data_IF_983449905538
#
_entry.id   IF_983449905538
#
_cell.length_a   1.000
_cell.length_b   1.000
_cell.length_c   1.000
_cell.angle_alpha   90.00
_cell.angle_beta   90.00
_cell.angle_gamma   90.00
#
_symmetry.space_group_name_H-M   'P 1'
#
loop_
_entity.id
_entity.type
_entity.pdbx_description
1 polymer ?
#
# COMPACT_ATOMS: atom_id res chain seq x y z
N UNK A 1 13.95 18.08 2.38
CA UNK A 1 12.54 19.13 2.13
C UNK A 1 12.27 19.62 3.46
N UNK A 2 13.20 20.37 4.12
CA UNK A 2 12.86 20.92 4.89
C UNK A 2 12.33 22.10 5.12
N UNK A 3 11.92 23.14 4.56
CA UNK A 3 11.00 24.29 4.32
C UNK A 3 9.70 23.94 5.21
N UNK A 4 9.32 24.37 6.34
CA UNK A 4 8.00 24.42 6.87
C UNK A 4 6.81 24.47 5.59
N UNK A 5 7.08 25.64 4.26
CA UNK A 5 5.72 25.85 3.56
C UNK A 5 5.45 24.18 2.54
N UNK A 6 6.78 23.65 2.38
CA UNK A 6 6.74 22.61 1.65
C UNK A 6 5.95 21.00 2.60
N UNK A 7 5.92 21.38 3.76
CA UNK A 7 5.23 19.78 4.76
C UNK A 7 3.77 19.59 4.64
N UNK A 8 3.19 21.58 5.25
CA UNK A 8 1.99 21.91 4.90
C UNK A 8 0.53 21.44 3.36
N UNK A 9 1.81 21.30 2.80
CA UNK A 9 0.97 21.09 1.00
C UNK A 9 1.48 19.67 1.04
N UNK A 10 2.29 18.91 1.18
CA UNK A 10 3.05 17.82 0.82
C UNK A 10 1.31 16.61 1.07
N UNK A 11 0.83 16.71 1.73
CA UNK A 11 -0.02 15.56 2.18
C UNK A 11 -1.38 15.56 1.19
N UNK A 12 -1.53 16.71 0.00
CA UNK A 12 -3.00 16.80 -0.70
C UNK A 12 -1.85 17.40 -2.46
N UNK A 13 -0.31 17.39 -2.65
CA UNK A 13 -0.09 17.86 -3.53
C UNK A 13 0.05 16.19 -4.28
N UNK A 14 0.31 14.84 -3.82
CA UNK A 14 0.22 13.47 -4.13
C UNK A 14 -1.29 13.23 -4.62
N UNK A 15 -2.13 13.57 -3.91
CA UNK A 15 -3.35 13.28 -4.96
C UNK A 15 -3.97 14.23 -5.95
N UNK A 16 -3.51 15.40 -5.66
CA UNK A 16 -3.94 16.49 -6.88
C UNK A 16 -3.05 16.27 -8.24
N UNK A 17 -1.72 15.96 -8.25
CA UNK A 17 -0.99 15.42 -9.08
C UNK A 17 -1.19 14.17 -9.94
N UNK A 18 -1.93 13.11 -9.22
CA UNK A 18 -2.24 12.45 -9.47
C UNK A 18 -3.27 12.38 -10.62
N UNK A 19 -4.82 13.05 -9.86
CA UNK A 19 -6.16 13.45 -10.60
C UNK A 19 -6.21 14.11 -11.92
N UNK A 20 -4.37 15.00 -11.66
CA UNK A 20 -4.19 16.02 -13.17
C UNK A 20 -3.77 15.25 -13.99
N UNK A 21 -3.03 14.76 -13.59
CA UNK A 21 -1.98 13.46 -14.81
C UNK A 21 -3.20 12.68 -15.17
N UNK A 22 -3.85 12.01 -14.02
CA UNK A 22 -5.05 10.69 -15.10
C UNK A 22 -6.25 12.01 -15.96
N UNK A 23 -6.48 13.01 -15.30
CA UNK A 23 -7.21 13.84 -16.24
C UNK A 23 -6.75 14.27 -17.40
N UNK A 24 -5.71 13.91 -17.65
CA UNK A 24 -4.94 14.58 -18.86
C UNK A 24 -4.53 13.38 -19.57
N UNK A 25 -4.74 12.06 -18.95
CA UNK A 25 -4.31 10.92 -20.34
C UNK A 25 -5.11 10.22 -20.17
N UNK A 26 -6.27 10.50 -19.71
CA UNK A 26 -7.60 9.31 -19.88
C UNK A 26 -8.31 9.54 -21.01
N UNK A 27 -7.98 10.52 -22.31
CA UNK A 27 -8.92 10.48 -23.30
C UNK A 27 -7.60 10.22 -24.84
N UNK A 28 -6.54 10.13 -23.93
CA UNK A 28 -5.19 10.08 -25.53
C UNK A 28 -5.11 8.29 -25.45
N UNK A 29 -5.31 8.02 -26.45
CA UNK A 29 -5.35 6.40 -27.39
C UNK A 29 -4.48 5.39 -26.76
N UNK A 30 -3.06 6.12 -26.36
CA UNK A 30 -2.70 5.70 -25.66
C UNK A 30 -2.70 4.68 -24.33
N UNK A 31 -3.30 5.52 -23.41
CA UNK A 31 -4.01 5.13 -22.19
C UNK A 31 -5.30 4.29 -22.08
N UNK A 32 -5.84 3.99 -23.06
CA UNK A 32 -6.82 3.46 -23.14
C UNK A 32 -7.16 2.20 -23.29
N UNK A 33 -7.52 1.09 -23.24
CA UNK A 33 -7.86 -0.14 -23.82
C UNK A 33 -9.01 -0.16 -24.93
N UNK A 34 -8.80 0.46 -26.35
CA UNK A 34 -9.64 0.83 -27.58
C UNK A 34 -10.48 -0.10 -27.79
N UNK A 35 -10.15 -1.73 -28.10
CA UNK A 35 -10.29 -2.73 -28.87
C UNK A 35 -10.37 -3.88 -28.06
N UNK A 36 -11.19 -4.94 -28.23
CA UNK A 36 -11.29 -6.12 -28.03
C UNK A 36 -11.78 -7.47 -28.91
N UNK A 37 -11.33 -8.75 -28.88
CA UNK A 37 -12.19 -9.27 -29.95
C UNK A 37 -12.44 -10.37 -28.75
N UNK A 38 -13.52 -11.16 -29.24
CA UNK A 38 -13.60 -12.86 -28.56
C UNK A 38 -13.02 -13.75 -29.73
N UNK A 39 -12.37 -14.70 -29.19
CA UNK A 39 -11.52 -15.75 -30.07
C UNK A 39 -12.21 -16.90 -29.41
N UNK A 40 -13.27 -17.81 -30.49
CA UNK A 40 -14.40 -18.77 -30.04
C UNK A 40 -13.33 -19.72 -31.25
N UNK A 41 -13.06 -21.02 -30.21
CA UNK A 41 -12.08 -21.86 -30.89
C UNK A 41 -13.16 -23.00 -30.40
N UNK A 42 -13.55 -23.95 -31.40
CA UNK A 42 -14.24 -25.64 -31.56
C UNK A 42 -13.11 -26.66 -31.68
N UNK A 43 -13.24 -27.63 -31.19
CA UNK A 43 -12.15 -28.17 -30.72
C UNK A 43 -12.42 -29.38 -32.92
N UNK A 44 -11.34 -29.28 -33.58
CA UNK A 44 -10.67 -29.58 -34.82
C UNK A 44 -11.43 -28.72 -35.51
N UNK A 45 -12.08 -27.70 -35.55
CA UNK A 45 -12.08 -26.38 -36.47
C UNK A 45 -11.10 -25.23 -36.23
N UNK A 46 -11.29 -24.19 -37.27
CA UNK A 46 -10.69 -23.49 -37.94
C UNK A 46 -11.24 -21.96 -36.60
N UNK A 47 -9.78 -21.55 -35.71
CA UNK A 47 -10.84 -20.80 -34.54
C UNK A 47 -11.69 -18.85 -35.67
N UNK A 48 -12.27 -18.83 -34.91
CA UNK A 48 -13.04 -17.65 -35.06
C UNK A 48 -13.20 -16.41 -34.05
N UNK A 49 -13.22 -15.55 -35.09
CA UNK A 49 -12.88 -14.14 -34.15
C UNK A 49 -14.40 -13.09 -34.19
N UNK A 50 -15.35 -13.00 -33.15
CA UNK A 50 -16.06 -12.43 -32.85
C UNK A 50 -15.70 -10.67 -32.16
N UNK A 51 -16.05 -9.03 -32.62
CA UNK A 51 -15.69 -8.00 -32.40
C UNK A 51 -16.54 -7.93 -31.00
N UNK A 52 -16.19 -7.69 -29.42
CA UNK A 52 -16.31 -7.35 -28.79
C UNK A 52 -16.88 -6.03 -28.36
N UNK A 53 -16.22 -4.79 -28.67
CA UNK A 53 -16.32 -4.10 -28.76
C UNK A 53 -15.09 -2.93 -29.28
N UNK A 54 -14.65 -1.62 -29.85
CA UNK A 54 -14.33 -1.11 -30.62
C UNK A 54 -13.83 -0.90 -32.06
N UNK A 55 -13.27 -0.29 -32.90
CA UNK A 55 -13.73 0.00 -34.25
C UNK A 55 -12.65 -0.37 -35.05
N UNK A 56 -11.46 -0.59 -34.57
CA UNK A 56 -10.44 -1.30 -35.55
C UNK A 56 -10.02 -2.61 -36.52
N UNK A 57 -10.92 -2.19 -37.16
CA UNK A 57 -10.58 -3.27 -38.49
C UNK A 57 -9.32 -4.01 -38.80
N UNK A 58 -8.23 -3.32 -38.55
CA UNK A 58 -6.70 -3.72 -39.06
C UNK A 58 -6.31 -4.49 -37.74
N UNK A 59 -6.90 -4.31 -36.57
CA UNK A 59 -6.37 -4.93 -35.48
C UNK A 59 -6.64 -6.45 -35.36
N UNK A 60 -7.63 -5.74 -35.74
CA UNK A 60 -8.80 -7.67 -35.70
C UNK A 60 -8.58 -8.41 -36.31
N UNK A 61 -7.95 -7.97 -37.78
CA UNK A 61 -7.77 -8.74 -38.19
C UNK A 61 -6.40 -9.61 -38.36
N UNK A 62 -5.17 -8.71 -37.83
CA UNK A 62 -4.15 -8.92 -37.14
C UNK A 62 -4.15 -10.18 -36.27
N UNK A 63 -5.54 -9.83 -35.34
CA UNK A 63 -5.49 -10.86 -33.84
C UNK A 63 -6.23 -12.59 -34.94
N UNK A 64 -7.12 -12.26 -35.66
CA UNK A 64 -7.43 -13.18 -36.45
C UNK A 64 -6.39 -14.25 -37.29
N UNK A 65 -5.27 -13.07 -38.12
CA UNK A 65 -4.77 -14.23 -38.39
C UNK A 65 -3.59 -14.80 -37.80
N UNK A 66 -3.35 -14.16 -36.89
CA UNK A 66 -2.14 -14.70 -35.85
C UNK A 66 -2.89 -16.12 -35.10
N UNK A 67 -4.65 -15.92 -34.84
CA UNK A 67 -5.20 -17.69 -34.72
C UNK A 67 -5.18 -18.76 -35.46
N UNK A 68 -5.14 -18.01 -36.86
CA UNK A 68 -5.71 -18.93 -37.84
C UNK A 68 -4.15 -19.38 -38.86
N UNK A 69 -2.98 -19.04 -38.12
CA UNK A 69 -1.64 -19.74 -38.59
C UNK A 69 -1.55 -20.37 -37.55
N UNK A 70 -1.83 -20.88 -36.68
CA UNK A 70 -1.63 -21.51 -35.70
C UNK A 70 -2.17 -23.07 -36.19
N UNK A 71 -3.80 -23.01 -36.91
CA UNK A 71 -4.08 -24.16 -37.40
C UNK A 71 -5.67 -24.34 -37.02
N UNK A 72 -6.33 -25.91 -37.29
CA UNK A 72 -7.25 -26.07 -36.53
C UNK A 72 -7.01 -26.22 -34.91
N UNK A 73 -8.04 -25.51 -34.00
CA UNK A 73 -8.21 -25.52 -32.52
C UNK A 73 -8.04 -27.20 -31.81
N UNK A 74 -7.11 -27.17 -31.47
CA UNK A 74 -6.88 -29.21 -30.33
C UNK A 74 -7.72 -28.86 -29.33
N UNK A 75 -8.12 -27.63 -28.96
CA UNK A 75 -9.66 -27.90 -27.75
C UNK A 75 -10.46 -26.82 -27.95
N UNK A 76 -11.46 -27.14 -27.78
CA UNK A 76 -13.09 -26.44 -27.27
C UNK A 76 -12.30 -24.82 -26.45
N UNK A 77 -12.36 -23.92 -26.44
CA UNK A 77 -12.44 -22.56 -25.57
C UNK A 77 -12.61 -21.25 -26.13
N UNK A 78 -12.94 -20.19 -25.33
CA UNK A 78 -13.43 -18.87 -25.83
C UNK A 78 -12.61 -17.84 -24.74
N UNK A 79 -11.82 -16.83 -25.24
CA UNK A 79 -10.69 -15.94 -24.76
C UNK A 79 -11.02 -14.74 -25.39
N UNK A 80 -10.81 -13.75 -24.07
CA UNK A 80 -10.81 -12.27 -24.72
C UNK A 80 -9.63 -11.82 -25.14
N UNK A 81 -9.30 -11.31 -26.18
CA UNK A 81 -7.83 -10.67 -26.53
C UNK A 81 -8.23 -8.98 -26.92
N UNK A 82 -7.18 -8.21 -25.70
CA UNK A 82 -7.34 -7.17 -25.77
C UNK A 82 -6.06 -6.22 -26.62
N UNK A 83 -6.49 -5.20 -26.85
CA UNK A 83 -5.52 -3.91 -27.17
C UNK A 83 -4.60 -3.76 -26.12
N UNK A 84 -3.30 -3.91 -26.55
CA UNK A 84 -2.36 -3.68 -25.58
C UNK A 84 -1.50 -1.89 -25.68
N UNK A 85 -2.27 -1.28 -25.11
CA UNK A 85 -1.78 0.77 -25.17
C UNK A 85 -0.66 0.91 -24.69
N UNK A 86 0.61 0.93 -25.36
CA UNK A 86 2.04 1.24 -25.16
C UNK A 86 1.66 2.22 -23.96
N UNK A 87 1.15 3.36 -23.70
CA UNK A 87 1.16 4.28 -22.15
C UNK A 87 0.86 3.69 -21.23
N UNK A 88 -0.25 2.55 -21.35
CA UNK A 88 -0.81 2.17 -19.95
C UNK A 88 0.69 0.90 -19.75
N UNK A 89 1.43 0.24 -20.59
CA UNK A 89 2.82 -0.49 -20.26
C UNK A 89 3.49 0.72 -19.56
N UNK A 90 4.16 1.55 -20.44
CA UNK A 90 4.70 2.96 -19.78
C UNK A 90 4.49 3.24 -18.39
N UNK A 91 3.40 3.39 -17.72
CA UNK A 91 3.47 3.48 -16.56
C UNK A 91 3.52 2.28 -15.61
N UNK A 92 3.07 1.26 -15.91
CA UNK A 92 3.84 -0.14 -15.44
C UNK A 92 5.63 0.12 -15.37
N UNK A 93 5.83 -0.40 -16.02
CA UNK A 93 7.40 -0.23 -16.52
C UNK A 93 8.11 1.17 -15.93
N UNK A 94 7.68 1.99 -16.09
CA UNK A 94 7.99 3.67 -15.07
C UNK A 94 7.85 3.19 -13.65
N UNK A 95 7.35 2.90 -12.66
CA UNK A 95 6.97 1.67 -11.58
C UNK A 95 8.47 2.06 -10.77
N UNK A 96 9.19 1.40 -11.34
CA UNK A 96 10.39 1.89 -10.73
C UNK A 96 11.83 2.99 -10.43
N UNK A 97 11.35 3.73 -11.92
CA UNK A 97 11.76 5.19 -11.66
C UNK A 97 11.57 5.45 -10.40
N UNK A 98 10.20 5.88 -10.12
CA UNK A 98 9.54 6.54 -9.41
C UNK A 98 10.11 5.78 -7.68
N UNK A 99 10.00 4.53 -7.82
CA UNK A 99 10.74 4.45 -6.21
C UNK A 99 12.25 4.62 -6.29
N UNK A 100 12.81 4.80 -7.32
CA UNK A 100 14.35 4.90 -7.25
C UNK A 100 14.46 6.17 -6.82
N UNK A 101 13.61 7.63 -7.44
CA UNK A 101 13.89 8.99 -6.82
C UNK A 101 13.15 8.88 -5.30
N UNK A 102 11.82 8.23 -4.84
CA UNK A 102 11.76 8.19 -3.58
C UNK A 102 13.05 7.68 -2.69
N UNK A 103 13.91 7.12 -2.98
CA UNK A 103 15.03 5.96 -2.54
C UNK A 103 16.01 7.16 -2.11
N UNK A 104 15.98 8.06 -3.16
CA UNK A 104 16.96 9.27 -2.96
C UNK A 104 16.51 10.24 -1.68
N UNK A 105 15.13 10.80 -2.04
CA UNK A 105 14.78 11.11 -0.94
C UNK A 105 14.91 10.51 0.18
N UNK A 106 14.34 9.73 0.79
CA UNK A 106 14.34 8.65 2.29
C UNK A 106 15.97 9.05 2.77
N UNK A 107 17.16 8.36 1.47
CA UNK A 107 18.41 8.96 1.73
C UNK A 107 19.25 9.86 2.18
N UNK A 108 18.73 11.16 1.15
CA UNK A 108 18.78 12.44 1.95
C UNK A 108 17.67 12.69 3.23
N UNK A 109 17.04 12.37 3.68
CA UNK A 109 16.31 12.12 5.18
C UNK A 109 17.37 11.72 6.10
N UNK A 110 17.52 10.35 5.93
CA UNK A 110 18.36 9.55 6.77
C UNK A 110 19.59 10.69 7.10
N UNK A 111 20.58 10.73 6.21
CA UNK A 111 21.53 11.78 6.35
C UNK A 111 20.94 13.07 7.08
N UNK A 112 20.37 13.85 6.67
CA UNK A 112 19.59 14.65 7.60
C UNK A 112 19.65 14.85 9.20
N UNK A 113 19.07 13.47 9.76
CA UNK A 113 18.76 13.02 11.16
C UNK A 113 20.11 12.49 11.99
N UNK A 114 21.06 11.87 10.72
CA UNK A 114 22.14 11.53 11.56
C UNK A 114 23.38 12.60 11.61
N UNK A 115 23.40 14.51 11.11
CA UNK A 115 24.45 15.01 10.70
C UNK A 115 23.81 16.41 11.29
N UNK A 116 22.51 16.23 12.37
CA UNK A 116 22.42 17.63 13.08
C UNK A 116 22.36 17.66 14.48
N UNK A 117 22.81 18.88 14.87
CA UNK A 117 22.79 19.62 15.98
C UNK A 117 22.79 18.59 17.50
N UNK A 118 21.33 17.79 16.83
CA UNK A 118 20.76 16.85 18.08
C UNK A 118 20.34 15.40 17.01
N UNK A 119 21.45 14.59 16.98
CA UNK A 119 20.75 13.03 16.04
C UNK A 119 19.94 12.39 16.59
N UNK A 120 18.62 12.25 16.16
CA UNK A 120 17.27 11.54 16.58
C UNK A 120 17.37 9.95 15.99
N UNK A 121 18.19 9.48 16.89
CA UNK A 121 18.46 7.95 16.60
C UNK A 121 17.07 6.97 16.28
N UNK A 122 15.87 7.19 17.07
CA UNK A 122 14.75 6.64 16.39
C UNK A 122 14.18 6.87 15.18
N UNK A 123 14.17 8.12 14.65
CA UNK A 123 13.48 8.61 13.30
C UNK A 123 14.60 8.13 12.26
N UNK A 124 15.61 7.84 12.68
CA UNK A 124 16.64 7.24 11.89
C UNK A 124 16.23 5.84 11.15
N UNK A 125 16.25 5.44 12.49
CA UNK A 125 15.76 3.67 12.43
C UNK A 125 14.70 3.03 11.28
N UNK A 126 13.07 4.04 11.49
CA UNK A 126 11.93 4.22 11.21
C UNK A 126 12.42 4.64 9.87
N UNK A 127 13.02 5.61 9.17
CA UNK A 127 13.82 6.20 7.48
C UNK A 127 14.41 4.94 7.31
N UNK A 128 15.55 4.26 8.18
CA UNK A 128 15.79 3.15 7.66
C UNK A 128 15.03 2.03 7.09
N UNK A 129 14.04 1.61 8.13
CA UNK A 129 13.01 0.12 7.60
C UNK A 129 12.35 0.72 6.60
N UNK A 130 11.88 2.26 6.51
CA UNK A 130 11.41 2.64 5.15
C UNK A 130 12.16 2.33 3.82
N UNK A 131 13.27 2.85 3.92
CA UNK A 131 14.23 2.34 2.85
C UNK A 131 14.99 1.61 2.97
N UNK A 132 14.82 0.33 3.61
CA UNK A 132 14.48 -1.65 2.92
C UNK A 132 13.63 -1.80 2.40
N UNK A 133 11.92 -1.04 2.93
CA UNK A 133 11.08 -1.62 2.02
C UNK A 133 11.15 -1.32 0.48
N UNK A 134 11.52 0.07 0.38
CA UNK A 134 11.48 0.80 -1.26
C UNK A 134 12.61 0.05 -2.12
N UNK A 135 13.82 -0.12 -1.13
CA UNK A 135 14.45 -0.91 -1.96
C UNK A 135 14.46 -2.20 -2.53
N UNK A 136 13.87 -3.35 -1.06
CA UNK A 136 13.52 -4.19 -1.67
C UNK A 136 12.13 -4.37 -2.70
N UNK A 137 11.48 -3.16 -2.97
CA UNK A 137 10.41 -2.88 -4.29
C UNK A 137 11.12 -2.77 -5.01
N UNK A 138 12.38 -2.14 -5.36
CA UNK A 138 12.99 -1.54 -6.38
C UNK A 138 13.62 -3.12 -7.02
N UNK A 139 14.40 -3.92 -6.13
CA UNK A 139 14.78 -5.19 -6.29
C UNK A 139 14.02 -6.26 -7.01
N UNK A 140 13.11 -6.04 -6.74
CA UNK A 140 11.90 -7.12 -7.16
C UNK A 140 11.21 -6.58 -8.81
N UNK A 141 10.97 -5.30 -8.73
CA UNK A 141 10.61 -4.79 -9.92
C UNK A 141 11.69 -5.19 -11.00
N UNK A 142 12.83 -4.80 -10.85
CA UNK A 142 14.12 -4.52 -11.66
C UNK A 142 14.30 -6.28 -12.01
N UNK A 143 13.69 -7.01 -11.37
CA UNK A 143 13.57 -8.81 -11.71
C UNK A 143 12.58 -8.53 -12.33
N UNK A 144 11.22 -8.10 -11.84
CA UNK A 144 10.47 -8.37 -13.02
C UNK A 144 10.52 -7.72 -14.45
N UNK A 145 11.36 -6.54 -14.53
CA UNK A 145 11.55 -6.17 -15.71
C UNK A 145 12.38 -6.89 -16.59
N UNK A 146 13.57 -7.34 -15.48
CA UNK A 146 14.53 -8.47 -16.76
C UNK A 146 13.81 -9.72 -16.58
N UNK A 147 12.84 -10.00 -16.43
CA UNK A 147 11.87 -11.19 -16.62
C UNK A 147 11.29 -11.22 -17.86
N UNK A 148 10.50 -9.92 -18.12
CA UNK A 148 9.88 -9.94 -19.02
C UNK A 148 10.77 -9.37 -20.21
N UNK A 149 11.84 -8.90 -20.37
CA UNK A 149 12.42 -8.56 -22.03
C UNK A 149 13.07 -10.05 -21.87
N UNK A 150 13.04 -11.28 -20.82
CA UNK A 150 14.02 -12.48 -20.78
C UNK A 150 12.90 -13.39 -21.64
N UNK A 151 11.65 -13.04 -21.25
CA UNK A 151 10.36 -13.82 -22.00
C UNK A 151 10.15 -13.54 -23.31
N UNK A 152 10.22 -11.90 -23.84
CA UNK A 152 10.12 -11.06 -24.80
C UNK A 152 11.54 -11.49 -25.56
N UNK A 153 12.36 -11.91 -25.27
CA UNK A 153 13.75 -12.81 -26.15
C UNK A 153 13.64 -13.99 -26.90
N UNK A 154 12.60 -14.67 -25.40
CA UNK A 154 12.76 -16.12 -26.01
C UNK A 154 11.61 -16.71 -26.43
N UNK A 155 10.46 -15.32 -26.60
CA UNK A 155 9.37 -15.46 -27.59
C UNK A 155 9.72 -15.25 -29.21
N UNK A 156 10.78 -14.59 -29.06
CA UNK A 156 11.68 -13.80 -30.16
C UNK A 156 10.66 -12.33 -30.73
N UNK A 157 10.43 -11.69 -29.86
CA UNK A 157 9.13 -10.73 -29.76
C UNK A 157 8.54 -10.16 -28.77
N UNK A 158 8.07 -9.09 -28.75
CA UNK A 158 6.79 -8.39 -27.47
C UNK A 158 5.90 -9.47 -27.78
N UNK A 159 6.04 -9.67 -25.84
CA UNK A 159 4.92 -10.81 -25.92
C UNK A 159 3.43 -10.30 -25.75
N UNK A 160 2.34 -10.83 -26.42
CA UNK A 160 0.76 -10.17 -26.40
C UNK A 160 0.19 -11.11 -25.83
N UNK A 161 -1.31 -10.60 -25.13
CA UNK A 161 -2.40 -12.07 -24.94
C UNK A 161 -2.98 -12.59 -25.97
N UNK A 162 -2.57 -12.69 -27.10
CA UNK A 162 -2.41 -13.82 -28.03
C UNK A 162 -1.77 -14.53 -27.70
N UNK A 163 -0.49 -14.62 -27.52
CA UNK A 163 1.01 -15.28 -27.18
C UNK A 163 0.20 -15.99 -25.95
N UNK A 164 -0.22 -15.07 -24.91
CA UNK A 164 -0.67 -16.22 -23.51
C UNK A 164 -1.67 -16.91 -23.47
N UNK A 165 -2.50 -16.52 -24.75
CA UNK A 165 -3.94 -16.92 -25.20
C UNK A 165 -3.40 -19.05 -25.85
N UNK A 166 -2.55 -18.36 -26.68
CA UNK A 166 -1.94 -19.87 -27.35
C UNK A 166 -1.67 -20.49 -26.14
N UNK A 167 -0.38 -20.10 -25.22
CA UNK A 167 0.09 -20.70 -24.70
C UNK A 167 -0.45 -21.70 -23.55
N UNK A 168 -1.26 -21.34 -23.14
CA UNK A 168 -2.33 -21.66 -22.30
C UNK A 168 -3.72 -22.62 -22.60
N UNK A 169 -4.42 -22.09 -23.70
CA UNK A 169 -5.20 -22.76 -24.44
C UNK A 169 -5.03 -23.80 -25.85
N UNK A 170 -4.10 -23.74 -26.54
CA UNK A 170 -3.40 -24.24 -28.19
C UNK A 170 -2.79 -25.80 -27.29
N UNK A 171 -2.25 -26.18 -28.12
CA UNK A 171 -1.01 -27.59 -28.06
C UNK A 171 0.07 -26.80 -27.63
N UNK A 172 0.57 -26.38 -26.48
CA UNK A 172 1.97 -25.73 -25.83
C UNK A 172 2.88 -27.13 -25.94
N UNK A 173 4.00 -26.61 -26.64
CA UNK A 173 5.15 -27.23 -26.30
C UNK A 173 5.72 -27.05 -24.84
N UNK A 174 6.88 -27.37 -24.68
CA UNK A 174 7.49 -27.37 -23.50
C UNK A 174 8.58 -26.35 -22.71
N UNK A 175 8.64 -25.25 -24.06
CA UNK A 175 9.02 -23.79 -23.96
C UNK A 175 7.82 -22.95 -23.50
N UNK A 176 7.03 -22.84 -24.53
CA UNK A 176 5.81 -22.74 -24.08
C UNK A 176 5.05 -22.24 -22.96
N UNK A 177 4.82 -23.76 -22.47
CA UNK A 177 4.36 -23.88 -21.13
C UNK A 177 5.13 -23.06 -19.98
N UNK A 178 6.51 -23.10 -20.35
CA UNK A 178 7.59 -22.22 -19.75
C UNK A 178 7.43 -20.72 -19.48
N UNK A 179 6.74 -20.29 -20.86
CA UNK A 179 6.93 -19.16 -21.02
C UNK A 179 5.11 -18.74 -20.48
N UNK A 180 4.20 -19.59 -20.49
CA UNK A 180 3.54 -19.15 -19.81
C UNK A 180 3.07 -19.21 -18.38
N UNK A 181 4.14 -20.20 -17.78
CA UNK A 181 3.97 -20.05 -16.10
C UNK A 181 5.15 -19.07 -16.01
N UNK A 182 5.99 -18.55 -16.95
CA UNK A 182 7.23 -17.19 -16.33
C UNK A 182 6.21 -16.08 -16.68
N UNK A 183 5.12 -15.75 -17.83
CA UNK A 183 4.20 -14.41 -17.57
C UNK A 183 3.62 -14.31 -16.71
N UNK A 184 2.82 -15.05 -15.95
CA UNK A 184 1.75 -15.66 -15.02
C UNK A 184 2.58 -15.16 -13.63
N UNK A 185 3.33 -15.94 -13.36
CA UNK A 185 4.64 -15.61 -12.55
C UNK A 185 4.90 -13.99 -12.49
N UNK A 186 5.34 -13.73 -13.31
CA UNK A 186 5.74 -12.12 -13.55
C UNK A 186 4.96 -11.29 -12.88
N UNK A 187 3.55 -11.39 -13.18
CA UNK A 187 2.14 -10.75 -12.63
C UNK A 187 1.96 -10.73 -11.22
N UNK A 188 2.59 -11.68 -10.70
CA UNK A 188 2.50 -12.13 -9.65
C UNK A 188 3.64 -11.10 -8.57
N UNK A 189 4.63 -10.63 -9.15
CA UNK A 189 6.20 -9.76 -8.65
C UNK A 189 5.90 -8.67 -8.20
N UNK A 190 4.74 -7.91 -8.96
CA UNK A 190 4.47 -6.42 -9.31
C UNK A 190 3.49 -6.40 -7.46
N UNK A 191 2.40 -6.87 -8.00
CA UNK A 191 1.79 -7.13 -6.11
C UNK A 191 2.97 -7.99 -4.96
N UNK A 192 3.72 -8.79 -5.20
CA UNK A 192 4.78 -9.15 -4.24
C UNK A 192 5.60 -7.99 -3.47
N UNK A 193 6.08 -7.34 -4.83
CA UNK A 193 6.60 -5.82 -4.28
C UNK A 193 6.12 -4.85 -3.88
N UNK A 194 4.72 -4.70 -3.54
CA UNK A 194 3.86 -3.68 -3.14
C UNK A 194 3.77 -4.13 -1.66
N UNK A 195 3.09 -5.60 -1.45
CA UNK A 195 3.04 -6.44 -0.36
C UNK A 195 4.36 -6.13 0.70
N UNK A 196 5.89 -6.32 0.22
CA UNK A 196 6.96 -6.12 1.02
C UNK A 196 7.01 -4.54 1.36
N UNK A 197 6.87 -3.57 0.36
CA UNK A 197 7.19 -2.40 1.05
C UNK A 197 5.99 -1.83 2.14
N UNK A 198 4.77 -2.68 2.18
CA UNK A 198 3.85 -2.07 3.00
C UNK A 198 4.13 -3.09 4.52
N UNK A 199 4.46 -4.19 4.43
CA UNK A 199 5.43 -4.69 5.63
C UNK A 199 6.06 -4.41 6.23
N UNK A 200 7.31 -3.81 5.25
CA UNK A 200 8.40 -3.17 5.73
C UNK A 200 7.63 -1.73 6.46
N UNK A 201 7.02 -0.86 6.37
CA UNK A 201 5.73 0.27 6.33
C UNK A 201 5.69 0.21 7.93
N UNK A 202 4.91 -1.18 7.78
CA UNK A 202 3.89 -1.58 9.47
C UNK A 202 5.04 -2.14 10.11
N UNK A 203 6.19 -2.55 9.74
CA UNK A 203 7.09 -2.63 10.85
C UNK A 203 7.78 -1.91 11.22
N UNK A 204 8.35 -0.69 10.50
CA UNK A 204 8.43 0.97 10.88
C UNK A 204 7.49 1.01 11.62
N UNK A 205 6.86 1.74 11.56
CA UNK A 205 5.63 2.10 12.53
C UNK A 205 5.37 1.14 13.40
N UNK A 206 5.46 0.20 13.59
CA UNK A 206 5.71 -0.54 15.01
C UNK A 206 7.11 -0.23 16.00
N UNK A 207 7.35 -0.48 15.11
CA UNK A 207 9.17 -0.44 15.41
C UNK A 207 9.19 1.19 16.29
N UNK A 208 8.74 2.19 15.48
CA UNK A 208 8.93 3.78 15.92
C UNK A 208 8.09 3.53 17.60
N UNK A 209 6.89 2.90 17.68
CA UNK A 209 5.93 3.11 18.64
C UNK A 209 6.52 2.07 19.51
N UNK A 210 7.17 1.60 19.46
CA UNK A 210 8.02 0.06 20.66
C UNK A 210 8.94 1.20 21.57
N UNK A 211 9.24 1.70 21.47
CA UNK A 211 10.10 2.82 21.67
C UNK A 211 9.35 4.09 22.72
N UNK A 212 8.46 4.36 22.67
CA UNK A 212 7.44 4.82 24.30
C UNK A 212 6.33 5.83 23.43
N UNK A 213 6.11 5.85 22.62
CA UNK A 213 4.68 6.40 22.30
C UNK A 213 3.69 5.34 22.06
N UNK A 214 2.86 4.88 22.64
CA UNK A 214 1.83 3.48 22.60
C UNK A 214 0.73 4.41 22.28
N UNK A 215 0.46 5.67 23.11
CA UNK A 215 -1.09 6.58 22.17
C UNK A 215 -0.74 6.95 20.94
N UNK A 216 0.53 7.15 20.41
CA UNK A 216 0.40 7.52 18.85
C UNK A 216 0.02 6.21 18.01
N UNK A 217 0.85 5.29 18.14
CA UNK A 217 -0.03 3.65 17.98
C UNK A 217 -0.92 3.44 17.55
N UNK A 218 -1.75 3.43 18.92
CA UNK A 218 -3.07 3.39 18.71
C UNK A 218 -4.39 4.52 17.76
N UNK A 219 -3.60 6.08 18.19
CA UNK A 219 -4.06 7.05 17.01
C UNK A 219 -3.92 6.35 15.64
N UNK A 220 -2.88 6.00 15.41
CA UNK A 220 -2.38 5.62 13.73
C UNK A 220 -2.98 4.56 13.41
N UNK A 221 -2.98 3.19 14.18
CA UNK A 221 -4.09 2.31 13.92
C UNK A 221 -5.59 2.17 13.83
N UNK A 222 -6.00 2.94 14.62
CA UNK A 222 -6.93 3.37 14.40
C UNK A 222 -7.45 4.15 13.44
N UNK A 223 -6.78 5.28 13.17
CA UNK A 223 -6.24 6.18 11.81
C UNK A 223 -6.62 5.07 10.36
N UNK A 224 -5.38 4.15 10.37
CA UNK A 224 -5.53 3.44 9.38
C UNK A 224 -6.72 2.60 9.37
N UNK A 225 -7.20 1.72 10.33
CA UNK A 225 -8.45 0.74 9.85
C UNK A 225 -9.50 1.68 9.54
N UNK A 226 -10.48 2.82 10.27
CA UNK A 226 -10.76 3.79 10.01
C UNK A 226 -10.61 4.13 8.52
N UNK A 227 -9.84 4.62 7.63
CA UNK A 227 -8.92 4.72 6.08
C UNK A 227 -9.42 3.95 5.14
N UNK A 228 -8.53 2.25 6.12
CA UNK A 228 -8.93 1.01 5.29
C UNK A 228 -10.36 0.83 4.76
N UNK A 229 -11.20 0.66 6.09
CA UNK A 229 -12.87 0.57 6.27
C UNK A 229 -13.39 1.67 5.20
N UNK A 230 -12.84 2.54 5.64
CA UNK A 230 -13.53 4.23 4.53
C UNK A 230 -12.92 3.57 3.06
N UNK A 231 -11.95 3.14 2.44
CA UNK A 231 -11.75 2.90 1.04
C UNK A 231 -12.25 1.61 0.58
N UNK A 232 -12.29 0.46 1.59
CA UNK A 232 -13.71 -0.40 0.87
C UNK A 232 -14.97 -0.18 1.10
N UNK A 233 -15.65 0.72 2.02
CA UNK A 233 -16.77 1.35 1.56
C UNK A 233 -16.95 1.98 0.67
N UNK A 234 -15.88 2.74 0.20
CA UNK A 234 -16.33 3.36 -0.74
C UNK A 234 -16.30 3.16 -2.05
N UNK A 235 -15.39 1.95 -2.24
CA UNK A 235 -15.49 0.77 -2.95
C UNK A 235 -17.01 0.12 -3.53
N UNK A 236 -17.38 -0.44 -2.20
CA UNK A 236 -18.53 -1.09 -2.52
C UNK A 236 -19.47 0.03 -2.88
N UNK A 237 -19.64 1.03 -2.00
CA UNK A 237 -20.95 2.44 -2.19
C UNK A 237 -20.47 2.62 -4.03
N UNK A 238 -19.43 2.66 -4.61
CA UNK A 238 -19.09 2.99 -6.02
C UNK A 238 -20.19 2.21 -6.39
N UNK A 239 -19.91 1.00 -6.57
CA UNK A 239 -20.25 -0.33 -7.02
C UNK A 239 -21.63 -0.76 -7.51
N UNK A 240 -21.93 -0.60 -5.86
CA UNK A 240 -23.60 -0.57 -5.18
C UNK A 240 -24.70 0.79 -6.25
N UNK A 241 -24.07 1.91 -5.99
CA UNK A 241 -25.49 2.82 -6.95
C UNK A 241 -24.79 2.79 -8.40
N UNK A 242 -23.17 2.61 -8.99
CA UNK A 242 -23.70 1.83 -10.36
C UNK A 242 -24.72 0.80 -10.89
N UNK A 243 -24.63 0.09 -9.73
CA UNK A 243 -25.93 -1.18 -10.16
C UNK A 243 -27.44 -0.70 -9.98
N UNK A 244 -27.33 0.23 -9.09
CA UNK A 244 -29.15 0.52 -8.63
C UNK A 244 -29.34 1.90 -9.44
N UNK A 245 -28.42 2.88 -9.85
CA UNK A 245 -28.57 4.45 -10.42
C UNK A 245 -27.81 4.47 -12.14
N UNK A 246 -26.65 3.81 -12.19
CA UNK A 246 -25.74 3.50 -13.17
C UNK A 246 -25.11 4.75 -12.94
N UNK A 247 -25.41 5.44 -11.90
CA UNK A 247 -24.17 6.54 -11.44
C UNK A 247 -23.05 6.43 -10.59
N UNK A 248 -21.82 5.24 -10.32
CA UNK A 248 -20.89 4.57 -9.41
C UNK A 248 -20.67 6.47 -8.86
N UNK A 249 -20.19 7.45 -9.23
CA UNK A 249 -20.03 8.97 -9.05
C UNK A 249 -20.59 9.56 -7.84
N UNK A 250 -21.43 8.94 -7.98
CA UNK A 250 -22.49 9.07 -6.65
C UNK A 250 -22.29 8.28 -5.51
N UNK A 251 -22.38 7.49 -5.88
CA UNK A 251 -22.37 6.50 -4.48
C UNK A 251 -20.42 6.95 -3.79
N UNK A 252 -19.87 7.11 -4.45
CA UNK A 252 -18.12 7.77 -3.65
C UNK A 252 -18.33 9.20 -3.10
N UNK A 253 -19.07 9.78 -3.98
CA UNK A 253 -19.75 11.12 -2.73
C UNK A 253 -20.67 11.19 -1.75
N UNK A 254 -21.99 10.46 -1.51
CA UNK A 254 -22.34 9.96 -0.51
C UNK A 254 -21.82 9.32 0.38
N UNK A 255 -21.15 8.32 -0.02
CA UNK A 255 -20.10 7.66 1.20
C UNK A 255 -18.98 8.11 1.67
N UNK A 256 -18.63 9.52 1.26
CA UNK A 256 -17.55 10.26 1.15
C UNK A 256 -17.82 10.66 2.24
N UNK A 257 -19.43 12.15 1.77
CA UNK A 257 -19.73 12.63 2.59
C UNK A 257 -20.54 11.73 3.93
N UNK A 258 -20.74 10.86 3.99
CA UNK A 258 -21.69 10.24 5.00
C UNK A 258 -20.09 9.92 6.29
N UNK A 259 -19.34 9.72 5.37
CA UNK A 259 -17.85 8.67 6.27
C UNK A 259 -17.30 10.16 7.22
N UNK A 260 -17.57 11.22 6.75
CA UNK A 260 -16.56 12.57 7.25
C UNK A 260 -17.87 12.76 8.35
N UNK A 261 -18.98 12.61 8.29
CA UNK A 261 -20.26 12.93 9.43
C UNK A 261 -19.73 12.00 10.76
N UNK A 262 -19.37 10.52 10.62
CA UNK A 262 -18.93 9.65 11.29
C UNK A 262 -18.02 9.02 11.65
N UNK A 263 -16.99 9.92 11.33
CA UNK A 263 -15.63 10.37 11.37
C UNK A 263 -15.70 10.12 12.81
N UNK A 264 -15.31 10.94 14.22
CA UNK A 264 -15.83 11.19 15.23
C UNK A 264 -16.34 9.74 16.09
N UNK A 265 -17.29 9.72 16.19
CA UNK A 265 -17.77 8.65 16.63
C UNK A 265 -17.47 7.21 16.00
N UNK A 266 -17.13 7.12 15.10
CA UNK A 266 -16.33 5.43 14.48
C UNK A 266 -14.99 5.43 15.03
N UNK A 267 -14.06 6.82 15.59
CA UNK A 267 -13.08 6.69 15.66
C UNK A 267 -13.12 6.20 17.44
N UNK A 268 -13.89 6.57 18.01
CA UNK A 268 -14.12 6.45 19.49
C UNK A 268 -14.22 4.97 19.78
N UNK A 269 -14.84 4.31 18.84
CA UNK A 269 -15.13 3.02 19.35
C UNK A 269 -14.16 2.23 18.78
N UNK A 270 -13.12 2.72 17.41
CA UNK A 270 -12.25 1.22 17.27
C UNK A 270 -11.28 1.67 18.40
N UNK A 271 -11.10 3.03 18.93
CA UNK A 271 -9.98 3.70 19.91
C UNK A 271 -10.66 2.42 21.34
N UNK A 272 -11.65 2.47 21.83
CA UNK A 272 -12.33 1.78 22.93
C UNK A 272 -11.63 0.10 22.53
N UNK A 273 -12.22 -0.59 21.46
CA UNK A 273 -11.62 -2.01 20.81
C UNK A 273 -10.25 -1.42 20.91
N UNK A 274 -9.34 -0.84 20.35
CA UNK A 274 -8.44 -1.03 20.53
C UNK A 274 -7.65 -1.25 22.09
N UNK A 275 -8.09 -0.47 22.61
CA UNK A 275 -7.33 -0.48 24.24
C UNK A 275 -7.17 -1.67 24.64
N UNK A 276 -8.31 -2.20 24.18
CA UNK A 276 -8.08 -4.25 24.74
C UNK A 276 -6.99 -5.17 24.02
N UNK A 277 -6.71 -4.78 22.79
CA UNK A 277 -5.59 -5.44 22.16
C UNK A 277 -4.01 -4.37 22.48
N UNK A 278 -4.38 -3.94 22.24
CA UNK A 278 -2.94 -3.27 22.70
C UNK A 278 -3.02 -1.93 23.82
N UNK A 279 -2.99 -2.46 25.18
CA UNK A 279 -2.94 -2.15 26.49
C UNK A 279 -1.76 -1.34 26.08
N UNK A 280 -1.84 0.26 26.66
CA UNK A 280 -0.24 1.25 27.35
C UNK A 280 0.41 -0.16 28.22
N UNK A 281 1.92 -0.10 27.41
CA UNK A 281 2.74 -0.22 27.58
C UNK A 281 3.64 1.21 27.93
N UNK A 282 3.75 1.61 28.86
CA UNK A 282 4.73 2.55 29.07
C UNK A 282 6.15 2.30 28.98
N UNK A 283 6.44 3.64 28.65
CA UNK A 283 7.82 3.66 28.25
C UNK A 283 9.24 3.08 29.43
N UNK A 284 10.17 2.11 28.87
CA UNK A 284 11.13 1.53 30.11
C UNK A 284 11.39 2.65 31.30
N UNK A 285 11.24 4.15 31.01
CA UNK A 285 11.63 5.50 31.44
C UNK A 285 10.16 5.40 32.67
N UNK A 286 9.15 5.52 31.79
CA UNK A 286 8.09 5.63 32.77
C UNK A 286 7.58 4.22 33.64
N UNK A 287 8.00 3.45 33.25
CA UNK A 287 7.72 2.03 33.80
C UNK A 287 8.98 2.08 35.22
N UNK A 288 9.89 2.51 34.89
CA UNK A 288 11.11 2.84 36.16
C UNK A 288 10.58 3.89 37.03
N UNK A 289 9.72 4.56 36.62
CA UNK A 289 9.37 5.89 37.44
C UNK A 289 8.01 5.24 38.04
N UNK A 290 7.13 4.32 37.54
CA UNK A 290 5.78 3.42 38.28
C UNK A 290 6.13 2.54 39.37
N UNK A 291 7.39 2.39 38.83
CA UNK A 291 7.48 1.51 39.73
C UNK A 291 8.18 1.73 41.13
N UNK A 292 9.14 3.12 41.35
CA UNK A 292 9.77 3.84 42.39
C UNK A 292 8.47 4.45 42.54
N UNK A 293 7.26 5.05 41.66
CA UNK A 293 6.15 5.71 42.80
C UNK A 293 5.09 4.81 43.49
N UNK A 294 5.16 3.71 43.08
CA UNK A 294 4.47 1.98 43.63
C UNK A 294 4.99 1.72 44.78
N UNK A 295 6.30 1.61 45.15
CA UNK A 295 7.34 1.80 45.74
C UNK A 295 6.79 2.43 47.42
N UNK A 296 6.91 4.00 46.75
CA UNK A 296 7.13 5.25 47.64
C UNK A 296 5.22 5.04 47.78
N UNK A 297 4.17 4.12 47.16
CA UNK A 297 2.71 4.42 47.71
C UNK A 297 2.42 3.04 48.39
N UNK A 298 3.35 2.21 48.85
CA UNK A 298 3.17 1.18 49.42
C UNK A 298 2.40 1.08 50.64
N UNK A 299 2.28 2.35 51.28
CA UNK A 299 1.98 2.56 52.77
C UNK A 299 0.30 3.74 52.62
N UNK A 300 0.07 4.37 51.38
CA UNK A 300 -0.77 4.99 50.79
C UNK A 300 -0.49 6.74 51.09
N UNK A 301 0.77 6.64 51.45
CA UNK A 301 0.83 8.22 51.79
C UNK A 301 2.30 8.54 51.40
N UNK A 302 2.49 9.67 50.35
CA UNK A 302 4.03 9.81 49.64
C UNK A 302 4.26 11.21 50.83
N UNK A 303 5.37 10.98 51.40
CA UNK A 303 6.40 11.74 52.63
C UNK A 303 6.87 13.03 51.69
N UNK A 304 7.35 13.79 52.20
CA UNK A 304 7.74 14.91 51.58
C UNK A 304 8.65 14.45 51.16
N UNK A 305 10.01 13.29 51.38
CA UNK A 305 11.20 12.81 50.86
C UNK A 305 11.05 12.19 49.82
N UNK A 306 10.33 10.99 49.74
CA UNK A 306 9.86 10.26 48.64
C UNK A 306 9.58 11.19 47.35
N UNK A 307 8.55 12.57 47.81
CA UNK A 307 8.31 13.34 46.36
C UNK A 307 9.62 13.71 46.01
N UNK A 308 10.77 14.12 46.79
CA UNK A 308 11.98 14.63 46.34
C UNK A 308 12.34 13.16 45.68
N UNK A 309 12.65 12.15 45.80
CA UNK A 309 13.55 10.94 45.45
C UNK A 309 12.21 11.13 44.40
N UNK A 310 11.05 10.88 44.04
CA UNK A 310 10.73 10.67 42.79
C UNK A 310 10.72 11.67 41.84
N UNK A 311 10.89 13.52 42.07
CA UNK A 311 10.96 14.34 41.18
C UNK A 311 12.29 14.16 40.78
N UNK A 312 13.04 13.82 41.34
CA UNK A 312 14.62 13.15 40.86
C UNK A 312 14.62 11.99 40.39
N UNK A 313 14.03 11.32 40.16
CA UNK A 313 13.81 10.14 39.48
C UNK A 313 13.04 10.67 38.21
N UNK A 314 12.24 11.27 38.16
CA UNK A 314 11.64 12.00 36.52
C UNK A 314 12.25 12.95 36.22
N UNK A 315 13.27 13.83 36.67
CA UNK A 315 14.09 14.64 36.19
C UNK A 315 15.13 13.89 35.57
N UNK A 316 16.10 12.63 36.25
CA UNK A 316 17.07 11.57 35.56
C UNK A 316 16.19 11.20 34.32
N UNK A 317 15.22 10.77 34.85
CA UNK A 317 14.73 10.06 32.99
C UNK A 317 13.75 11.33 32.18
N UNK A 318 14.36 12.49 32.46
CA UNK A 318 13.55 13.85 31.31
C UNK A 318 12.30 13.70 31.31
N UNK A 319 11.33 12.98 32.29
CA UNK A 319 9.96 13.01 32.54
C UNK A 319 9.16 14.57 32.60
N UNK A 320 8.70 15.23 31.31
CA UNK A 320 7.51 16.35 31.73
C UNK A 320 7.01 16.47 33.05
N UNK A 321 6.80 17.29 33.84
CA UNK A 321 5.60 17.22 35.14
C UNK A 321 4.24 16.93 34.63
N UNK A 322 3.60 17.45 33.28
CA UNK A 322 2.51 16.99 32.94
C UNK A 322 2.23 14.96 32.98
N UNK A 323 3.53 14.82 32.27
CA UNK A 323 3.43 12.94 31.91
C UNK A 323 3.47 12.48 33.37
N UNK A 324 4.40 13.22 34.60
CA UNK A 324 4.31 12.11 35.71
C UNK A 324 3.21 12.65 36.71
N UNK A 325 2.07 13.54 36.49
CA UNK A 325 1.24 13.72 37.27
C UNK A 325 -0.31 12.76 36.45
N UNK A 326 -0.09 12.59 35.11
CA UNK A 326 -0.70 11.73 34.28
C UNK A 326 -0.52 10.14 34.75
N UNK A 327 0.89 9.78 34.94
CA UNK A 327 1.10 8.51 35.99
C UNK A 327 0.79 7.94 37.07
N UNK A 328 0.60 9.57 37.71
CA UNK A 328 0.32 9.05 39.38
C UNK A 328 -1.19 9.16 39.17
N UNK A 329 -2.08 10.23 38.71
CA UNK A 329 -3.28 9.72 38.74
C UNK A 329 -4.31 7.89 38.14
N UNK A 330 -3.56 7.74 36.80
CA UNK A 330 -3.59 6.29 36.06
C UNK A 330 -3.57 5.04 37.16
N UNK A 331 -2.02 5.28 38.07
CA UNK A 331 -1.66 4.54 39.16
C UNK A 331 -2.79 4.13 40.37
N UNK A 332 -3.26 5.58 40.97
CA UNK A 332 -4.10 5.74 41.44
C UNK A 332 -5.35 5.82 41.37
N UNK A 333 -6.10 5.47 40.25
CA UNK A 333 -7.28 5.20 39.60
C UNK A 333 -7.34 3.82 39.34
N UNK A 334 -6.27 3.05 38.73
CA UNK A 334 -6.38 1.27 39.29
C UNK A 334 -5.97 0.84 40.51
N UNK A 335 -6.05 1.33 41.55
CA UNK A 335 -6.49 1.45 43.19
C UNK A 335 -7.66 1.10 43.66
N UNK A 336 -7.98 2.11 42.65
CA UNK A 336 -10.08 2.50 43.45
C UNK A 336 -10.68 1.59 42.98
N UNK A 337 -10.14 0.96 41.68
CA UNK A 337 -10.86 -0.25 40.80
C UNK A 337 -10.74 -1.80 41.21
N UNK A 338 -10.15 -2.12 42.50
CA UNK A 338 -9.72 -3.26 43.08
C UNK A 338 -10.54 -2.99 44.62
#
# INVERSE_FOLDING_TARGET
MHKPSFKKHAWYIAPVLGITIWLLIRTVPEFYVSDATWVVCEEGKEPTTDRWFGEDDEWKQSIEDDFKDTGDCTASYEATVTTQPPGLWAIALGSPLVSLLALFFIRSSIRSYQEGDNPDFSKSLTSRSLYIGFLGKVILLLFWLGLLVLISVVNGGQVTFVDETLWRYGDPNFTERLLFFAWIFSLTLTPAAIAFEAMMFVHATLKDTVFGIDNNLRKTFTTAVFTGLGVISFIVGSELMESVIGYGAAGGVFVGLSLLVVRKPILVILDKASNRFIPSTHTPEELAYLDAYATAMEDLIITAEERKILDTVASTFGLDERIVKQLEDEYNSALEEE
#
